data_IF_231468324976
#
_entry.id   IF_231468324976
#
_cell.length_a   1.000
_cell.length_b   1.000
_cell.length_c   1.000
_cell.angle_alpha   90.00
_cell.angle_beta   90.00
_cell.angle_gamma   90.00
#
_symmetry.space_group_name_H-M   'P 1'
#
loop_
_entity.id
_entity.type
_entity.pdbx_description
1 polymer ?
#
# COMPACT_ATOMS: atom_id res chain seq x y z
N UNK A 1 -16.94 18.07 -8.68
CA UNK A 1 -15.66 19.01 -8.53
C UNK A 1 -15.38 19.90 -7.53
N UNK A 2 -16.51 21.30 -7.48
CA UNK A 2 -16.66 21.93 -6.62
C UNK A 2 -16.83 21.71 -5.58
N UNK A 3 -18.03 20.93 -5.01
CA UNK A 3 -18.13 20.94 -3.77
C UNK A 3 -17.45 20.08 -2.50
N UNK A 4 -16.31 19.50 -2.89
CA UNK A 4 -15.48 19.32 -1.52
C UNK A 4 -14.76 20.59 -1.33
N UNK A 5 -14.44 21.28 -1.53
CA UNK A 5 -13.24 22.21 -1.04
C UNK A 5 -14.32 23.76 -0.21
N UNK A 6 -15.44 23.08 -0.11
CA UNK A 6 -16.19 24.30 0.84
C UNK A 6 -15.57 23.78 2.29
N UNK A 7 -14.52 22.68 2.72
CA UNK A 7 -15.03 22.18 4.00
C UNK A 7 -12.90 22.37 3.62
N UNK A 8 -12.72 23.29 3.06
CA UNK A 8 -10.84 23.74 3.22
C UNK A 8 -10.82 24.32 4.33
N UNK A 9 -9.92 24.47 5.26
CA UNK A 9 -9.90 25.20 6.72
C UNK A 9 -9.06 26.67 5.17
N UNK A 10 -9.61 27.89 5.59
CA UNK A 10 -9.89 29.07 4.92
C UNK A 10 -8.30 29.98 5.47
N UNK A 11 -7.36 29.32 6.55
CA UNK A 11 -6.63 29.54 6.56
C UNK A 11 -5.25 28.28 6.19
N UNK A 12 -4.10 29.15 5.44
CA UNK A 12 -3.02 28.23 5.15
C UNK A 12 -2.53 27.90 6.42
N UNK A 13 -2.96 28.16 7.31
CA UNK A 13 -2.37 27.93 9.12
C UNK A 13 -2.01 26.08 8.84
N UNK A 14 -0.55 26.17 9.60
CA UNK A 14 -0.11 24.54 9.55
C UNK A 14 -0.55 23.86 10.80
N UNK A 15 -1.72 22.86 10.39
CA UNK A 15 -2.53 22.40 11.44
C UNK A 15 -1.66 21.38 12.24
N UNK A 16 -1.53 21.16 13.78
CA UNK A 16 -0.98 19.85 13.79
C UNK A 16 -1.68 18.31 13.56
N UNK A 17 -0.97 17.27 13.20
CA UNK A 17 -1.63 16.10 13.17
C UNK A 17 -3.33 15.89 14.13
N UNK A 18 -3.52 15.57 15.12
CA UNK A 18 -4.61 15.48 15.36
C UNK A 18 -5.68 16.53 14.94
N UNK A 19 -5.59 17.76 14.64
CA UNK A 19 -6.32 18.03 14.27
C UNK A 19 -6.72 18.09 12.65
N UNK A 20 -5.91 17.35 11.97
CA UNK A 20 -6.04 17.30 10.70
C UNK A 20 -6.85 16.21 10.48
N UNK A 21 -6.47 15.16 11.26
CA UNK A 21 -7.12 14.19 11.29
C UNK A 21 -8.67 14.08 11.99
N UNK A 22 -9.04 14.55 12.61
CA UNK A 22 -10.12 15.41 12.91
C UNK A 22 -11.35 16.14 12.14
N UNK A 23 -10.45 16.73 11.11
CA UNK A 23 -11.12 17.78 9.56
C UNK A 23 -11.10 17.09 8.59
N UNK A 24 -10.54 15.42 8.68
CA UNK A 24 -10.15 14.83 7.77
C UNK A 24 -11.82 14.10 7.33
N UNK A 25 -12.06 14.06 9.04
CA UNK A 25 -13.40 12.96 9.39
C UNK A 25 -14.64 14.32 8.88
N UNK A 26 -14.89 15.33 9.09
CA UNK A 26 -15.56 15.99 8.77
C UNK A 26 -16.31 16.12 7.30
N UNK A 27 -15.40 15.50 6.45
CA UNK A 27 -15.70 15.60 5.10
C UNK A 27 -17.02 14.35 4.95
N UNK A 28 -17.63 15.04 3.69
CA UNK A 28 -18.78 14.17 3.83
C UNK A 28 -18.51 12.33 3.18
N UNK A 29 -18.84 11.77 3.69
CA UNK A 29 -18.80 10.16 3.79
C UNK A 29 -19.11 9.84 1.97
N UNK A 30 -18.35 8.87 1.11
CA UNK A 30 -18.47 8.17 0.28
C UNK A 30 -18.81 6.86 0.45
N UNK A 31 -19.37 5.92 -0.88
CA UNK A 31 -20.10 5.03 -0.71
C UNK A 31 -18.88 3.59 -0.64
N UNK A 32 -17.92 4.36 -0.77
CA UNK A 32 -16.55 3.03 -1.22
C UNK A 32 -15.23 3.85 -0.36
N UNK A 33 -14.61 2.73 0.52
CA UNK A 33 -13.25 2.82 1.26
C UNK A 33 -12.10 3.77 0.76
N UNK A 34 -12.05 5.14 1.55
CA UNK A 34 -11.51 6.40 1.30
C UNK A 34 -10.10 5.91 0.98
N UNK A 35 -9.17 6.68 0.94
CA UNK A 35 -8.02 6.83 0.76
C UNK A 35 -7.33 7.66 1.03
N UNK A 36 -6.61 8.31 2.32
CA UNK A 36 -6.02 9.13 2.57
C UNK A 36 -4.62 9.46 1.92
N UNK A 37 -4.12 10.12 1.47
CA UNK A 37 -2.92 10.59 0.78
C UNK A 37 -1.71 11.31 1.65
N UNK A 38 -0.64 11.68 1.74
CA UNK A 38 0.08 12.62 2.71
C UNK A 38 1.22 12.79 1.45
N UNK A 39 1.57 14.20 0.85
CA UNK A 39 2.06 14.76 0.31
C UNK A 39 3.04 15.64 0.70
N UNK A 40 4.55 15.12 0.47
CA UNK A 40 5.82 15.36 1.58
C UNK A 40 6.75 16.14 0.26
N UNK A 41 7.24 17.33 0.27
CA UNK A 41 8.01 18.16 -0.11
C UNK A 41 8.76 17.37 0.17
N UNK A 42 10.39 17.15 -0.30
CA UNK A 42 10.98 16.30 0.13
C UNK A 42 12.92 17.60 -0.44
N UNK A 43 12.02 18.45 -1.33
CA UNK A 43 13.09 19.66 -1.19
C UNK A 43 14.68 18.94 -2.26
N UNK A 44 14.28 17.91 -2.81
CA UNK A 44 15.34 17.07 -3.49
C UNK A 44 15.66 17.90 -5.22
N UNK A 45 16.81 17.69 -5.63
CA UNK A 45 16.80 17.75 -6.59
C UNK A 45 16.81 16.52 -7.55
N UNK A 46 15.77 16.14 -8.57
CA UNK A 46 15.52 14.76 -9.03
C UNK A 46 16.70 13.99 -9.93
N UNK A 47 17.89 15.16 -10.22
CA UNK A 47 18.52 15.25 -11.54
C UNK A 47 20.01 14.32 -10.59
N UNK A 48 20.03 14.78 -9.57
CA UNK A 48 21.68 14.13 -8.32
C UNK A 48 21.02 12.39 -8.17
N UNK A 49 21.60 11.72 -8.74
CA UNK A 49 21.44 9.98 -7.92
C UNK A 49 21.66 10.24 -7.00
N UNK A 50 22.37 10.40 -5.86
CA UNK A 50 22.82 10.70 -4.44
C UNK A 50 21.51 11.49 -3.65
N UNK A 51 20.94 12.04 -3.91
CA UNK A 51 19.63 12.71 -3.41
C UNK A 51 18.06 11.98 -3.50
N UNK A 52 18.58 11.19 -4.49
CA UNK A 52 16.98 10.16 -4.77
C UNK A 52 16.79 9.40 -3.34
N UNK A 53 15.56 9.42 -2.98
CA UNK A 53 15.01 8.34 -1.82
C UNK A 53 14.47 7.10 -1.81
N UNK A 54 14.81 5.89 -2.02
CA UNK A 54 14.49 5.01 -1.99
C UNK A 54 14.01 4.11 -0.94
N UNK A 55 13.10 4.08 0.05
CA UNK A 55 13.08 3.31 1.39
C UNK A 55 11.55 2.24 1.08
N UNK A 56 11.76 1.43 2.38
CA UNK A 56 10.19 0.89 2.30
C UNK A 56 9.90 1.24 3.76
N UNK A 57 8.70 1.19 3.81
CA UNK A 57 8.27 1.11 5.45
C UNK A 57 7.02 0.42 5.82
N UNK A 58 7.45 0.01 6.62
CA UNK A 58 6.09 -0.95 7.62
C UNK A 58 4.72 -0.09 8.33
N UNK A 59 3.54 0.01 7.93
CA UNK A 59 2.83 0.29 8.58
C UNK A 59 2.55 -0.39 10.23
N UNK A 60 2.24 0.22 11.19
CA UNK A 60 2.09 -0.42 12.41
C UNK A 60 0.66 -1.20 12.28
N UNK A 61 -0.13 -0.53 11.86
CA UNK A 61 -1.52 -1.30 11.57
C UNK A 61 -1.83 -2.02 10.30
N UNK A 62 -0.35 -1.83 9.53
CA UNK A 62 -0.51 -3.06 8.32
C UNK A 62 -1.15 -1.78 7.24
N UNK A 63 -1.52 -2.19 6.42
CA UNK A 63 -2.17 -1.42 4.72
C UNK A 63 -4.01 -1.54 4.39
N UNK A 64 -4.43 -2.60 5.56
CA UNK A 64 -5.59 -2.51 5.58
C UNK A 64 -6.04 -3.96 4.41
N UNK A 65 -5.46 -4.09 4.15
CA UNK A 65 -5.45 -5.41 2.66
C UNK A 65 -3.97 -6.55 3.30
N UNK A 66 -4.38 -7.69 3.50
CA UNK A 66 -3.88 -8.90 3.33
C UNK A 66 -3.36 -9.59 2.20
N UNK A 67 -2.14 -8.72 2.02
CA UNK A 67 -1.57 -8.98 1.28
C UNK A 67 -1.47 -10.93 0.61
N UNK A 68 -1.98 -11.53 -0.52
CA UNK A 68 -1.59 -12.74 -0.74
C UNK A 68 -0.65 -12.89 -1.71
N UNK A 69 0.47 -13.82 -1.08
CA UNK A 69 1.99 -14.14 -1.15
C UNK A 69 1.91 -15.80 -1.86
N UNK A 70 2.34 -16.00 -3.04
CA UNK A 70 2.74 -16.83 -3.13
C UNK A 70 4.10 -16.77 -3.58
N UNK A 71 4.49 -18.63 -3.58
CA UNK A 71 6.47 -18.83 -3.60
C UNK A 71 6.44 -19.98 -4.45
N UNK A 72 7.09 -19.75 -5.47
CA UNK A 72 7.98 -20.71 -6.12
C UNK A 72 8.97 -21.37 -5.25
N UNK A 73 8.59 -22.90 -4.65
CA UNK A 73 9.50 -23.85 -4.48
C UNK A 73 9.29 -25.10 -4.40
N UNK A 74 10.44 -25.57 -4.05
CA UNK A 74 10.37 -27.31 -4.14
C UNK A 74 11.59 -28.07 -2.93
N UNK A 75 10.56 -29.10 -2.64
CA UNK A 75 10.87 -29.81 -1.48
C UNK A 75 11.26 -29.08 0.15
N UNK A 76 12.22 -29.01 0.98
CA UNK A 76 11.83 -28.56 1.99
C UNK A 76 11.67 -27.11 2.67
N UNK A 77 12.07 -26.32 1.01
CA UNK A 77 11.71 -24.83 1.02
C UNK A 77 10.11 -24.40 0.99
N UNK A 78 9.43 -25.52 0.11
CA UNK A 78 8.10 -25.23 0.29
C UNK A 78 7.54 -25.36 1.65
N UNK A 79 7.97 -26.51 2.50
CA UNK A 79 7.12 -26.70 4.05
C UNK A 79 7.34 -25.55 4.59
N UNK A 80 8.71 -24.85 4.44
CA UNK A 80 9.07 -23.92 5.20
C UNK A 80 8.05 -22.45 4.96
N UNK A 81 7.88 -22.45 3.26
CA UNK A 81 6.94 -21.31 3.06
C UNK A 81 5.71 -21.66 3.71
N UNK A 82 4.98 -22.81 3.73
CA UNK A 82 3.79 -22.99 4.21
C UNK A 82 3.68 -22.50 5.49
N UNK A 83 4.75 -22.88 6.03
CA UNK A 83 4.91 -22.75 7.91
C UNK A 83 4.93 -21.21 7.93
N UNK A 84 5.61 -20.27 7.05
CA UNK A 84 5.58 -18.67 7.09
C UNK A 84 4.47 -17.75 6.55
N UNK A 85 3.04 -18.72 6.23
CA UNK A 85 2.07 -18.17 5.74
C UNK A 85 1.79 -17.45 4.10
N UNK A 86 2.73 -18.48 3.42
CA UNK A 86 2.25 -18.03 2.09
C UNK A 86 1.21 -18.82 1.92
N UNK A 87 0.24 -18.24 0.30
CA UNK A 87 -1.32 -18.50 0.24
C UNK A 87 -1.03 -19.95 -0.46
N UNK A 88 0.07 -20.14 -1.56
CA UNK A 88 -0.34 -20.89 -2.45
C UNK A 88 1.66 -21.09 -2.30
N UNK A 89 2.01 -22.56 -2.61
CA UNK A 89 3.49 -22.84 -2.52
C UNK A 89 3.29 -23.78 -3.69
N UNK A 90 4.26 -23.63 -4.99
CA UNK A 90 4.18 -25.06 -6.00
C UNK A 90 5.38 -24.29 -7.06
N UNK A 91 5.41 -25.58 -7.73
CA UNK A 91 6.96 -25.42 -9.22
C UNK A 91 6.11 -25.06 -10.12
N UNK A 92 6.17 -26.24 -11.40
CA UNK A 92 5.98 -26.43 -12.27
C UNK A 92 4.21 -25.94 -12.73
N UNK A 93 3.37 -26.34 -11.39
CA UNK A 93 1.88 -26.78 -11.35
C UNK A 93 1.33 -25.09 -10.86
N UNK A 94 2.07 -24.40 -10.30
CA UNK A 94 1.55 -22.97 -10.01
C UNK A 94 1.92 -22.36 -11.28
N UNK A 95 2.93 -22.54 -12.05
CA UNK A 95 3.33 -21.34 -12.80
C UNK A 95 2.29 -21.61 -14.04
N UNK A 96 1.85 -23.20 -14.81
CA UNK A 96 0.95 -23.86 -15.62
C UNK A 96 -0.21 -22.63 -15.37
N UNK A 97 -0.68 -22.93 -14.09
CA UNK A 97 -2.33 -22.19 -13.13
C UNK A 97 -1.90 -20.63 -13.76
N UNK A 98 -0.43 -20.34 -13.02
CA UNK A 98 -0.73 -18.12 -13.89
C UNK A 98 -0.55 -18.08 -15.16
N UNK A 99 -0.18 -18.99 -15.88
CA UNK A 99 0.25 -19.30 -17.65
C UNK A 99 -1.56 -19.04 -17.68
N UNK A 100 -2.67 -19.96 -17.20
CA UNK A 100 -3.74 -19.85 -17.42
C UNK A 100 -4.50 -19.21 -17.17
N UNK A 101 -4.36 -17.90 -16.39
CA UNK A 101 -5.05 -16.74 -16.03
C UNK A 101 -5.28 -16.46 -15.35
N UNK A 102 -4.58 -16.88 -14.18
CA UNK A 102 -4.90 -16.49 -12.45
C UNK A 102 -3.77 -15.76 -12.02
N UNK A 103 -4.44 -14.68 -11.86
CA UNK A 103 -3.64 -13.94 -11.21
C UNK A 103 -3.65 -13.19 -9.87
N UNK A 104 -4.24 -13.80 -8.74
CA UNK A 104 -5.18 -13.13 -7.91
C UNK A 104 -3.98 -13.46 -6.37
N UNK A 105 -3.25 -12.72 -6.78
CA UNK A 105 -1.91 -12.90 -6.16
C UNK A 105 -1.32 -11.28 -6.15
N UNK A 106 -0.34 -11.11 -4.93
CA UNK A 106 -0.24 -9.62 -4.87
C UNK A 106 1.44 -9.36 -4.96
N UNK A 107 2.00 -10.49 -4.51
CA UNK A 107 3.57 -10.45 -4.39
C UNK A 107 3.47 -12.54 -5.09
N UNK A 108 4.75 -12.37 -5.61
CA UNK A 108 5.50 -13.97 -6.00
C UNK A 108 6.75 -14.19 -6.12
#
# INVERSE_FOLDING_TARGET
MKTALAAKPADDALLPLSEAVETLKKFPPTKFDQTVEIHIRLGIDPKQADQIVRGSIVLPHGIGKSKRVVVFAKGNLADDATAAGAEEVGGDDLAKKIKGGWTDFDVC
#
